data_IF_654872984873
#
_entry.id   IF_654872984873
#
_cell.length_a   1.000
_cell.length_b   1.000
_cell.length_c   1.000
_cell.angle_alpha   90.00
_cell.angle_beta   90.00
_cell.angle_gamma   90.00
#
_symmetry.space_group_name_H-M   'P 1'
#
loop_
_entity.id
_entity.type
_entity.pdbx_description
1 polymer ?
#
# COMPACT_ATOMS: atom_id res chain seq x y z
N UNK A 1 -14.84 -26.57 -16.32
CA UNK A 1 -14.11 -25.92 -15.08
C UNK A 1 -15.29 -25.00 -14.70
N UNK A 2 -15.33 -24.89 -13.51
CA UNK A 2 -16.50 -23.43 -13.10
C UNK A 2 -15.36 -22.15 -12.73
N UNK A 3 -16.09 -21.27 -13.78
CA UNK A 3 -15.37 -20.07 -13.10
C UNK A 3 -15.71 -19.24 -11.66
N UNK A 4 -15.01 -19.70 -10.96
CA UNK A 4 -15.28 -19.36 -9.28
C UNK A 4 -14.89 -18.22 -9.02
N UNK A 5 -14.86 -17.26 -9.58
CA UNK A 5 -14.72 -15.84 -9.01
C UNK A 5 -16.03 -14.68 -9.30
N UNK A 6 -16.70 -14.89 -8.33
CA UNK A 6 -17.78 -13.89 -7.98
C UNK A 6 -16.97 -12.37 -7.80
N UNK A 7 -17.29 -11.49 -8.35
CA UNK A 7 -16.72 -10.38 -8.86
C UNK A 7 -16.55 -9.39 -7.11
N UNK A 8 -17.28 -10.43 -6.43
CA UNK A 8 -17.55 -9.29 -4.92
C UNK A 8 -17.05 -9.75 -3.45
N UNK A 9 -15.80 -10.57 -3.94
CA UNK A 9 -14.88 -11.13 -2.83
C UNK A 9 -13.72 -10.78 -2.75
N UNK A 10 -13.34 -9.51 -1.30
CA UNK A 10 -12.18 -9.14 -1.37
C UNK A 10 -11.25 -10.50 -1.13
N UNK A 11 -9.48 -9.52 -1.44
CA UNK A 11 -8.30 -10.38 -1.52
C UNK A 11 -7.74 -9.41 -0.80
N UNK A 12 -6.48 -10.31 -0.54
CA UNK A 12 -5.28 -10.10 0.06
C UNK A 12 -4.43 -9.80 -1.10
N UNK A 13 -3.56 -8.87 -1.02
CA UNK A 13 -1.87 -8.78 -1.87
C UNK A 13 -0.93 -8.78 -1.11
N UNK A 14 0.01 -9.27 -1.22
CA UNK A 14 0.93 -8.93 -0.61
C UNK A 14 2.38 -8.54 -1.90
N UNK A 15 3.16 -7.54 -1.05
CA UNK A 15 4.35 -6.89 -1.85
C UNK A 15 5.26 -7.28 -0.46
N UNK A 16 6.01 -7.71 -1.13
CA UNK A 16 7.29 -8.70 -0.66
C UNK A 16 9.15 -8.28 -1.31
N UNK A 17 9.98 -8.24 -0.73
CA UNK A 17 10.80 -7.91 -1.32
C UNK A 17 12.70 -7.49 -0.21
N UNK A 18 13.26 -7.66 -0.28
CA UNK A 18 14.81 -6.99 0.52
C UNK A 18 14.09 -5.58 0.40
N UNK A 19 15.07 -4.98 1.57
CA UNK A 19 14.99 -3.46 1.89
C UNK A 19 15.31 -3.03 0.51
N UNK A 20 14.82 -1.53 0.21
CA UNK A 20 15.26 -0.75 -1.30
C UNK A 20 14.70 -1.45 -2.30
N UNK A 21 14.21 -2.38 -2.24
CA UNK A 21 12.86 -3.11 -3.50
C UNK A 21 11.88 -2.72 -3.94
N UNK A 22 11.84 -1.46 -3.47
CA UNK A 22 10.61 -0.59 -3.72
C UNK A 22 9.11 -0.34 -3.41
N UNK A 23 9.01 -1.85 -2.35
CA UNK A 23 7.65 -2.18 -1.72
C UNK A 23 7.13 -1.02 -0.92
N UNK A 24 7.35 0.35 -0.30
CA UNK A 24 6.56 1.22 0.03
C UNK A 24 6.05 1.99 -1.31
N UNK A 25 6.98 2.29 -2.43
CA UNK A 25 6.89 2.97 -3.76
C UNK A 25 5.50 2.51 -4.55
N UNK A 26 5.59 0.95 -4.03
CA UNK A 26 4.80 0.40 -5.19
C UNK A 26 3.11 0.16 -4.00
N UNK A 27 3.37 0.14 -3.11
CA UNK A 27 1.94 0.73 -1.70
C UNK A 27 1.47 1.90 -1.78
N UNK A 28 2.58 2.93 -1.90
CA UNK A 28 1.50 4.51 -2.51
C UNK A 28 1.42 4.81 -3.81
N UNK A 29 2.19 3.59 -5.08
CA UNK A 29 1.31 3.69 -6.07
C UNK A 29 -0.45 3.17 -6.28
N UNK A 30 -0.71 1.87 -5.23
CA UNK A 30 -1.45 1.76 -5.13
C UNK A 30 -3.18 2.29 -4.46
N UNK A 31 -2.58 3.13 -3.39
CA UNK A 31 -3.47 3.81 -2.61
C UNK A 31 -3.48 5.62 -3.72
N UNK A 32 -2.83 5.87 -4.49
CA UNK A 32 -2.99 7.28 -5.43
C UNK A 32 -3.99 6.41 -6.20
N UNK A 33 -4.11 5.26 -6.64
CA UNK A 33 -4.54 4.88 -7.46
C UNK A 33 -6.30 4.44 -7.24
N UNK A 34 -6.26 3.59 -6.13
CA UNK A 34 -7.31 3.94 -5.68
C UNK A 34 -8.51 5.37 -4.81
N UNK A 35 -7.34 6.28 -4.83
CA UNK A 35 -7.87 7.55 -4.55
C UNK A 35 -8.44 8.19 -5.73
N UNK A 36 -7.50 8.38 -6.55
CA UNK A 36 -7.93 8.59 -8.17
C UNK A 36 -9.49 7.93 -8.89
N UNK A 37 -9.52 6.95 -8.42
CA UNK A 37 -11.13 5.91 -8.07
C UNK A 37 -12.29 6.38 -7.23
N UNK A 38 -11.38 7.26 -6.66
CA UNK A 38 -12.23 7.95 -5.45
C UNK A 38 -13.21 6.82 -4.62
N UNK A 39 -11.89 5.97 -4.10
CA UNK A 39 -12.15 4.81 -2.90
C UNK A 39 -11.75 5.12 -1.83
N UNK A 40 -12.77 4.88 -0.75
CA UNK A 40 -12.04 4.68 0.57
C UNK A 40 -11.15 3.97 0.78
N UNK A 41 -9.58 4.32 1.28
CA UNK A 41 -8.71 4.10 1.42
C UNK A 41 -8.40 4.24 2.99
N UNK A 42 -7.85 3.31 3.59
CA UNK A 42 -7.03 3.51 4.82
C UNK A 42 -5.62 2.39 4.89
N UNK A 43 -4.95 3.33 5.68
CA UNK A 43 -3.54 3.64 5.87
C UNK A 43 -3.06 2.61 7.00
N UNK A 44 -2.21 1.89 6.99
CA UNK A 44 -2.16 1.25 8.52
C UNK A 44 -0.15 1.53 8.78
N UNK A 45 0.65 1.51 9.64
CA UNK A 45 2.13 1.80 10.00
C UNK A 45 1.78 1.26 10.80
N UNK A 46 3.07 0.54 11.53
CA UNK A 46 3.56 -0.43 12.79
C UNK A 46 4.08 1.12 13.61
N UNK A 47 3.56 1.27 15.20
CA UNK A 47 4.14 2.64 15.50
C UNK A 47 6.08 2.39 15.97
N UNK A 48 6.64 1.06 15.87
CA UNK A 48 7.90 1.16 15.56
C UNK A 48 8.91 1.67 14.62
N UNK A 49 8.16 1.22 13.56
CA UNK A 49 8.74 2.39 11.91
C UNK A 49 9.37 3.23 12.32
N UNK A 50 9.44 4.17 12.52
CA UNK A 50 9.80 5.41 12.95
C UNK A 50 11.14 6.02 11.47
N UNK A 51 11.80 5.35 11.00
CA UNK A 51 12.87 5.42 10.94
C UNK A 51 12.86 6.85 9.20
N UNK A 52 12.04 6.96 9.11
CA UNK A 52 11.97 8.59 8.49
C UNK A 52 10.75 9.59 8.37
N UNK A 53 9.39 8.81 9.33
CA UNK A 53 8.67 9.77 9.73
C UNK A 53 7.69 9.18 11.18
N UNK A 54 6.72 9.51 11.74
CA UNK A 54 6.12 9.15 12.67
C UNK A 54 4.55 8.69 12.09
N UNK A 55 3.95 9.31 11.29
CA UNK A 55 2.93 9.65 10.91
C UNK A 55 2.73 9.15 9.19
N UNK A 56 3.78 9.07 8.82
CA UNK A 56 3.43 8.77 6.88
C UNK A 56 4.22 7.66 6.44
N UNK A 57 3.79 6.68 5.10
CA UNK A 57 4.66 5.90 5.22
C UNK A 57 5.42 6.89 3.95
N UNK A 58 6.61 6.23 4.05
CA UNK A 58 8.04 7.19 3.21
C UNK A 58 8.61 6.37 2.47
N UNK A 59 8.37 6.84 0.69
CA UNK A 59 9.73 5.45 0.41
C UNK A 59 11.22 6.24 0.64
N UNK A 60 12.19 5.25 -0.21
CA UNK A 60 13.55 6.45 -0.52
C UNK A 60 13.64 7.07 -1.84
N UNK A 61 12.53 6.91 -2.30
CA UNK A 61 12.48 7.97 -3.76
C UNK A 61 11.33 8.95 -2.61
N UNK A 62 11.72 9.62 -2.02
CA UNK A 62 10.90 10.56 -1.61
C UNK A 62 9.28 10.37 -1.65
N UNK A 63 8.86 9.23 -2.11
CA UNK A 63 7.18 9.44 -2.58
C UNK A 63 6.25 9.35 -0.75
N UNK A 64 5.85 9.99 -0.57
CA UNK A 64 5.14 10.16 0.69
C UNK A 64 3.52 9.62 0.48
N UNK A 65 2.52 9.19 1.70
CA UNK A 65 1.26 8.72 1.64
C UNK A 65 1.00 8.73 3.18
N UNK A 66 -0.08 9.50 3.69
CA UNK A 66 -0.37 9.39 4.97
C UNK A 66 -0.75 7.90 5.40
N UNK A 67 -0.67 7.97 6.95
CA UNK A 67 -0.37 5.99 7.57
C UNK A 67 -1.10 6.21 8.69
#
# INVERSE_FOLDING_TARGET
MVNIINNKTGWIEVICGSMFSGKTEELIRRIRRAEYARQKVLVFKPAIDDRYDAQNIVSHSNMQAPS
#
